data_IF_670800707460
#
_entry.id   IF_670800707460
#
_cell.length_a   1.000
_cell.length_b   1.000
_cell.length_c   1.000
_cell.angle_alpha   90.00
_cell.angle_beta   90.00
_cell.angle_gamma   90.00
#
_symmetry.space_group_name_H-M   'P 1'
#
loop_
_entity.id
_entity.type
_entity.pdbx_description
1 polymer ?
#
# COMPACT_ATOMS: atom_id res chain seq x y z
N UNK A 1 43.34 -35.39 44.01
CA UNK A 1 44.03 -34.10 44.25
C UNK A 1 43.72 -33.24 42.80
N UNK A 2 42.95 -32.09 42.76
CA UNK A 2 42.92 -31.01 41.58
C UNK A 2 41.46 -31.36 41.33
N UNK A 3 40.70 -30.27 42.10
CA UNK A 3 39.50 -30.00 41.20
C UNK A 3 39.44 -29.24 40.11
N UNK A 4 38.48 -28.57 39.29
CA UNK A 4 37.39 -27.09 39.08
C UNK A 4 37.14 -27.58 37.83
N UNK A 5 36.01 -27.20 38.24
CA UNK A 5 34.65 -26.45 37.77
C UNK A 5 34.75 -25.79 36.42
N UNK A 6 33.44 -26.62 35.64
CA UNK A 6 32.78 -25.33 34.79
C UNK A 6 31.37 -25.74 34.43
N UNK A 7 30.10 -25.59 34.84
CA UNK A 7 29.44 -26.09 34.03
C UNK A 7 29.00 -25.68 32.70
N UNK A 8 28.92 -25.52 31.74
CA UNK A 8 28.44 -24.76 30.64
C UNK A 8 26.54 -25.23 30.27
N UNK A 9 26.14 -23.86 31.03
CA UNK A 9 24.48 -24.29 31.14
C UNK A 9 24.07 -23.49 29.72
N UNK A 10 22.95 -24.71 28.86
CA UNK A 10 22.20 -24.19 28.22
C UNK A 10 22.38 -22.94 26.91
N UNK A 11 22.24 -23.32 25.72
CA UNK A 11 20.98 -22.62 25.05
C UNK A 11 20.28 -23.69 24.08
N UNK A 12 19.12 -23.69 24.20
CA UNK A 12 18.23 -24.69 23.45
C UNK A 12 18.27 -23.57 21.99
N UNK A 13 18.82 -23.58 21.25
CA UNK A 13 18.54 -22.85 19.84
C UNK A 13 16.86 -22.63 19.95
N UNK A 14 16.80 -21.10 19.65
CA UNK A 14 16.02 -20.38 19.34
C UNK A 14 15.62 -20.60 17.94
N UNK A 15 14.92 -21.69 16.80
CA UNK A 15 14.32 -21.16 16.03
C UNK A 15 13.89 -20.00 16.31
N UNK A 16 14.29 -18.94 15.89
CA UNK A 16 14.37 -18.12 15.34
C UNK A 16 13.24 -17.85 13.95
N UNK A 17 12.55 -18.65 14.28
CA UNK A 17 11.08 -17.86 13.29
C UNK A 17 10.95 -16.20 13.46
N UNK A 18 11.78 -15.74 12.57
CA UNK A 18 11.41 -14.20 12.15
C UNK A 18 10.00 -14.39 11.89
N UNK A 19 9.09 -14.07 12.72
CA UNK A 19 7.87 -14.13 12.52
C UNK A 19 7.76 -12.44 11.96
N UNK A 20 7.87 -12.18 10.35
CA UNK A 20 6.93 -11.34 9.44
C UNK A 20 6.22 -11.01 10.35
N UNK A 21 6.24 -9.93 11.27
CA UNK A 21 4.85 -9.37 11.81
C UNK A 21 4.78 -8.84 10.17
N UNK A 22 3.57 -9.60 10.33
CA UNK A 22 2.57 -8.92 9.23
C UNK A 22 1.38 -8.28 9.52
N UNK A 23 2.13 -7.16 9.33
CA UNK A 23 1.00 -5.64 9.91
C UNK A 23 -0.39 -6.01 8.93
N UNK A 24 -1.85 -6.56 9.77
CA UNK A 24 -2.80 -6.23 9.18
C UNK A 24 -3.23 -5.34 8.29
N UNK A 25 -2.87 -5.09 6.97
CA UNK A 25 -3.59 -3.88 5.94
C UNK A 25 -4.55 -3.72 6.40
N UNK A 26 -5.07 -2.49 6.77
CA UNK A 26 -6.42 -1.58 7.03
C UNK A 26 -7.24 -2.07 5.75
N UNK A 27 -8.35 -2.04 5.53
CA UNK A 27 -9.60 -1.99 4.53
C UNK A 27 -10.12 -0.83 4.61
N UNK A 28 -10.15 0.11 3.42
CA UNK A 28 -10.54 0.97 3.05
C UNK A 28 -12.65 0.95 2.84
N UNK A 29 -13.32 1.73 3.11
CA UNK A 29 -14.47 1.50 2.90
C UNK A 29 -14.87 2.12 1.63
N UNK A 30 -16.14 2.06 0.74
CA UNK A 30 -16.30 3.03 0.04
C UNK A 30 -16.37 4.23 0.24
N UNK A 31 -17.15 3.89 1.38
CA UNK A 31 -17.75 6.31 2.29
C UNK A 31 -16.72 6.65 2.19
N UNK A 32 -15.69 5.77 2.38
CA UNK A 32 -14.12 6.50 2.81
C UNK A 32 -13.58 6.34 1.65
N UNK A 33 -13.71 6.55 0.41
CA UNK A 33 -13.27 6.89 -0.84
C UNK A 33 -14.05 7.98 -1.47
N UNK A 34 -15.03 7.78 -1.28
CA UNK A 34 -16.14 8.54 -2.05
C UNK A 34 -16.13 9.82 -1.44
N UNK A 35 -15.78 9.99 0.05
CA UNK A 35 -15.44 11.60 1.20
C UNK A 35 -13.91 11.85 0.54
N UNK A 36 -13.10 11.05 -0.21
CA UNK A 36 -11.07 11.57 -0.65
C UNK A 36 -10.72 13.04 -1.18
N UNK A 37 -12.31 13.51 -1.47
CA UNK A 37 -12.35 15.21 -2.00
C UNK A 37 -11.71 15.77 -0.95
N UNK A 38 -12.68 15.28 0.05
CA UNK A 38 -12.58 16.06 1.23
C UNK A 38 -11.19 16.35 2.26
N UNK A 39 -10.18 15.52 1.53
CA UNK A 39 -9.40 14.70 1.93
C UNK A 39 -7.76 14.96 1.30
N UNK A 40 -7.75 16.35 0.69
CA UNK A 40 -6.47 16.25 0.00
C UNK A 40 -4.95 15.97 0.99
N UNK A 41 -4.86 15.53 1.90
CA UNK A 41 -3.80 14.95 2.98
C UNK A 41 -4.10 13.34 2.23
N UNK A 42 -4.92 12.70 2.19
CA UNK A 42 -4.79 11.37 1.66
C UNK A 42 -4.36 11.49 0.60
N UNK A 43 -3.92 9.89 0.00
CA UNK A 43 -3.46 9.57 -0.99
C UNK A 43 -3.69 8.16 -2.06
N UNK A 44 -5.07 8.38 -2.44
CA UNK A 44 -5.54 7.38 -3.56
C UNK A 44 -4.20 6.86 -4.61
N UNK A 45 -3.84 5.69 -4.82
CA UNK A 45 -3.37 4.90 -5.51
C UNK A 45 -4.04 3.81 -6.35
N UNK A 46 -3.92 4.56 -7.86
CA UNK A 46 -4.82 3.27 -8.44
C UNK A 46 -3.72 2.41 -9.18
N UNK A 47 -3.43 1.10 -8.77
CA UNK A 47 -2.25 0.54 -9.55
C UNK A 47 -2.42 -0.49 -10.47
N UNK A 48 -3.82 -0.21 -11.46
CA UNK A 48 -3.99 -0.68 -12.24
C UNK A 48 -3.12 -0.02 -13.87
N UNK A 49 -2.73 -0.93 -14.79
CA UNK A 49 -2.29 -0.15 -15.99
C UNK A 49 -2.68 1.20 -16.34
N UNK A 50 -1.96 1.97 -17.59
CA UNK A 50 -2.91 3.24 -17.89
C UNK A 50 -4.18 2.55 -18.73
N UNK A 51 -3.78 2.00 -19.55
CA UNK A 51 -4.80 1.53 -20.59
C UNK A 51 -6.45 1.02 -20.05
N UNK A 52 -6.10 0.68 -18.75
CA UNK A 52 -7.48 -0.04 -18.03
C UNK A 52 -7.98 1.33 -17.34
N UNK A 53 -7.30 2.74 -17.29
CA UNK A 53 -7.58 4.18 -16.78
C UNK A 53 -8.75 4.48 -18.28
N UNK A 54 -7.84 4.46 -19.70
CA UNK A 54 -8.38 4.87 -20.78
C UNK A 54 -9.68 3.96 -20.91
N UNK A 55 -9.69 2.96 -20.52
CA UNK A 55 -11.09 2.76 -20.91
C UNK A 55 -12.15 2.57 -20.28
N UNK A 56 -11.99 2.62 -19.16
CA UNK A 56 -12.96 2.33 -17.79
C UNK A 56 -13.61 3.87 -17.32
N UNK A 57 -12.01 4.55 -17.16
CA UNK A 57 -12.11 5.78 -16.24
C UNK A 57 -10.84 5.41 -14.60
N UNK A 58 -11.16 6.36 -13.49
CA UNK A 58 -10.58 6.41 -12.70
C UNK A 58 -11.08 6.96 -11.31
N UNK A 59 -11.23 6.47 -10.27
CA UNK A 59 -11.70 6.67 -8.99
C UNK A 59 -11.49 8.60 -8.86
N UNK A 60 -12.08 9.78 -8.82
CA UNK A 60 -11.79 10.89 -8.58
C UNK A 60 -10.64 11.19 -7.37
N UNK A 61 -9.78 11.54 -7.79
CA UNK A 61 -8.49 12.33 -6.62
C UNK A 61 -7.46 11.08 -6.61
N UNK A 62 -7.63 9.90 -7.09
CA UNK A 62 -6.50 9.33 -7.43
C UNK A 62 -5.55 9.43 -8.06
N UNK A 63 -4.24 8.90 -8.35
CA UNK A 63 -3.02 9.26 -9.21
C UNK A 63 -2.95 7.93 -9.67
N UNK A 64 -2.75 7.41 -11.04
CA UNK A 64 -2.18 6.22 -11.40
C UNK A 64 -0.17 6.01 -11.24
N UNK A 65 -0.26 4.74 -10.10
CA UNK A 65 1.35 4.50 -9.72
C UNK A 65 0.86 2.53 -10.67
N UNK A 66 1.20 2.77 -11.79
CA UNK A 66 1.14 0.80 -11.89
C UNK A 66 1.81 -0.26 -11.28
N UNK A 67 1.45 -1.36 -10.44
CA UNK A 67 1.95 -2.53 -9.68
C UNK A 67 3.22 -2.04 -9.75
N UNK A 68 3.94 -2.22 -11.05
CA UNK A 68 5.44 -2.43 -10.73
C UNK A 68 6.77 -1.52 -11.06
N UNK A 69 5.83 -0.04 -10.63
CA UNK A 69 6.44 0.93 -10.24
C UNK A 69 6.01 1.58 -9.00
N UNK A 70 5.47 0.90 -8.11
CA UNK A 70 4.58 1.67 -6.65
C UNK A 70 6.31 1.39 -5.92
N UNK A 71 6.83 0.50 -5.38
CA UNK A 71 8.14 0.43 -4.93
C UNK A 71 9.07 1.91 -5.60
N UNK A 72 9.37 2.00 -6.59
CA UNK A 72 10.09 3.05 -7.15
C UNK A 72 9.58 4.12 -7.25
N UNK A 73 8.35 4.30 -6.81
CA UNK A 73 7.93 5.94 -7.05
C UNK A 73 7.97 5.90 -5.59
N UNK A 74 7.35 5.04 -4.99
CA UNK A 74 7.57 5.78 -3.23
C UNK A 74 9.13 5.63 -2.63
N UNK A 75 9.98 4.57 -3.18
CA UNK A 75 11.67 4.84 -2.39
C UNK A 75 12.69 5.23 -2.96
N UNK A 76 12.37 6.01 -4.37
CA UNK A 76 13.80 6.32 -5.01
C UNK A 76 13.40 7.56 -5.32
N UNK A 77 11.87 8.17 -5.75
CA UNK A 77 11.75 9.60 -6.56
C UNK A 77 12.09 10.34 -5.47
N UNK A 78 12.43 11.75 -5.69
CA UNK A 78 12.35 12.75 -4.57
C UNK A 78 10.76 13.20 -4.69
N UNK A 79 10.63 14.54 -3.77
CA UNK A 79 9.55 15.27 -4.15
C UNK A 79 8.94 15.85 -4.64
N UNK A 80 9.86 16.24 -5.87
CA UNK A 80 9.68 17.20 -6.42
C UNK A 80 9.55 16.10 -7.98
N UNK A 81 10.06 15.68 -8.27
CA UNK A 81 9.78 14.47 -9.31
C UNK A 81 8.94 13.62 -9.71
N UNK A 82 8.44 13.27 -7.63
CA UNK A 82 7.24 12.99 -7.12
C UNK A 82 5.87 13.48 -7.49
N UNK A 83 6.38 14.56 -7.45
CA UNK A 83 5.04 15.91 -7.76
C UNK A 83 4.78 16.25 -9.05
N UNK A 84 6.20 16.35 -10.41
CA UNK A 84 6.28 16.53 -11.32
C UNK A 84 5.56 15.49 -11.90
N UNK A 85 5.67 13.88 -12.06
CA UNK A 85 5.19 12.91 -12.57
C UNK A 85 3.97 12.49 -12.10
N UNK A 86 3.53 12.56 -10.50
CA UNK A 86 2.01 12.35 -10.78
C UNK A 86 0.83 13.62 -10.07
N UNK A 87 1.70 14.08 -9.74
CA UNK A 87 0.62 15.67 -9.88
C UNK A 87 0.42 15.89 -7.97
N UNK A 88 0.91 15.35 -7.21
CA UNK A 88 0.38 14.92 -5.91
C UNK A 88 1.93 15.31 -5.49
N UNK A 89 1.62 15.62 -4.12
CA UNK A 89 3.20 15.84 -2.91
C UNK A 89 3.28 14.51 -2.83
N UNK A 90 4.20 14.02 -2.74
CA UNK A 90 4.89 12.54 -2.30
C UNK A 90 4.09 12.27 -0.48
N UNK A 91 3.80 10.94 -0.40
CA UNK A 91 3.60 11.27 1.01
C UNK A 91 4.61 10.47 1.45
N UNK A 92 4.35 11.12 3.11
CA UNK A 92 5.31 10.82 4.01
C UNK A 92 5.29 9.50 4.61
N UNK A 93 5.89 9.03 5.72
CA UNK A 93 5.58 7.66 5.86
C UNK A 93 4.56 7.56 6.85
N UNK A 94 3.85 8.62 7.46
CA UNK A 94 2.70 8.88 8.09
C UNK A 94 1.44 9.19 7.63
N UNK A 95 1.57 9.87 6.31
CA UNK A 95 0.42 9.83 5.99
C UNK A 95 -0.59 8.79 5.30
N UNK A 96 -1.57 8.83 5.13
CA UNK A 96 -2.86 7.70 4.79
C UNK A 96 -2.59 7.58 2.89
N UNK A 97 -2.30 6.28 2.75
CA UNK A 97 -2.10 6.07 1.47
C UNK A 97 -3.46 4.62 1.89
N UNK A 98 -4.42 4.66 0.52
CA UNK A 98 -4.81 3.76 -0.24
C UNK A 98 -4.81 3.35 -1.53
N UNK A 99 -4.60 2.12 -1.50
CA UNK A 99 -4.82 1.52 -2.78
C UNK A 99 -5.74 0.63 -3.18
N UNK A 100 -5.78 1.10 -5.14
CA UNK A 100 -6.97 0.51 -5.25
C UNK A 100 -6.77 -0.36 -6.53
N UNK A 101 -7.29 -1.09 -7.01
CA UNK A 101 -6.99 -1.92 -8.70
C UNK A 101 -8.35 -2.10 -9.29
N UNK A 102 -8.65 -3.19 -9.76
CA UNK A 102 -9.66 -3.82 -10.07
C UNK A 102 -10.54 -4.71 -9.05
N UNK A 103 -10.14 -5.56 -8.66
CA UNK A 103 -10.67 -6.57 -7.27
C UNK A 103 -10.07 -6.75 -6.17
N UNK A 104 -9.11 -6.03 -5.89
CA UNK A 104 -8.58 -5.64 -4.69
C UNK A 104 -7.14 -6.44 -4.78
N UNK A 105 -7.04 -7.46 -5.27
CA UNK A 105 -5.62 -7.79 -5.27
C UNK A 105 -4.47 -7.62 -5.76
N UNK A 106 -4.29 -6.40 -6.47
CA UNK A 106 -3.01 -5.97 -7.18
C UNK A 106 -3.30 -5.02 -5.79
N UNK A 107 -4.19 -4.08 -5.46
CA UNK A 107 -4.04 -3.40 -4.24
C UNK A 107 -3.48 -3.52 -2.99
N UNK A 108 -3.84 -5.32 -2.89
CA UNK A 108 -2.92 -6.01 -1.18
C UNK A 108 -1.58 -5.25 -1.87
N UNK A 109 -1.14 -5.89 -2.73
CA UNK A 109 0.14 -5.98 -3.24
C UNK A 109 1.34 -4.25 -3.13
N UNK A 110 0.24 -4.01 -3.34
CA UNK A 110 0.59 -2.17 -3.53
C UNK A 110 0.95 -1.60 -2.16
N UNK A 111 -0.44 -2.25 -1.50
CA UNK A 111 -0.12 -1.94 0.07
C UNK A 111 0.82 -2.28 0.55
N UNK A 112 1.46 -3.75 0.74
CA UNK A 112 2.38 -4.89 1.12
C UNK A 112 3.50 -4.16 0.59
N UNK A 113 3.90 -3.32 -0.67
CA UNK A 113 5.11 -3.07 -0.88
C UNK A 113 5.45 -1.40 -0.47
N UNK A 114 4.10 -0.50 0.09
CA UNK A 114 4.56 0.29 0.92
C UNK A 114 4.65 0.16 2.69
N UNK A 115 4.03 -0.64 2.93
CA UNK A 115 4.82 -1.27 4.23
C UNK A 115 5.95 -2.11 4.49
N UNK A 116 6.61 -2.66 3.44
CA UNK A 116 7.98 -3.17 3.32
C UNK A 116 8.93 -1.76 3.21
N UNK A 117 8.56 -0.27 3.16
CA UNK A 117 8.81 0.66 2.85
C UNK A 117 9.11 1.52 3.73
N UNK A 118 8.21 1.02 5.05
CA UNK A 118 7.83 1.42 6.40
C UNK A 118 6.74 2.88 6.14
N UNK A 119 5.93 2.92 5.48
CA UNK A 119 4.72 3.83 5.62
C UNK A 119 3.88 3.10 6.65
N UNK A 120 3.12 3.70 7.57
CA UNK A 120 2.65 3.39 8.53
C UNK A 120 1.09 3.13 8.60
N UNK A 121 0.13 4.27 7.89
CA UNK A 121 -1.14 4.00 7.58
C UNK A 121 -1.16 3.90 5.92
N UNK A 122 -1.70 2.63 5.94
CA UNK A 122 -1.71 1.99 4.16
C UNK A 122 -3.04 1.17 4.49
N UNK A 123 -3.61 1.77 3.71
CA UNK A 123 -5.27 0.88 3.49
C UNK A 123 -4.96 -0.09 2.07
N UNK A 124 -6.24 -0.44 1.95
CA UNK A 124 -6.21 -1.35 1.01
C UNK A 124 -7.71 -1.47 0.88
N UNK A 125 -8.49 -0.54 -0.10
CA UNK A 125 -9.41 -0.72 -0.80
C UNK A 125 -10.26 -1.93 -1.84
N UNK A 126 -9.99 -2.89 -0.52
CA UNK A 126 -10.49 -4.19 -1.44
C UNK A 126 -11.58 -4.82 -2.53
N UNK A 127 -12.68 -3.46 -2.55
CA UNK A 127 -13.86 -3.40 -3.47
C UNK A 127 -13.25 -2.69 -4.52
N UNK A 128 -12.06 -1.70 -4.81
CA UNK A 128 -11.76 -1.23 -5.78
C UNK A 128 -12.65 -0.72 -7.15
N UNK A 129 -11.94 -0.42 -8.21
CA UNK A 129 -12.75 -0.15 -9.47
C UNK A 129 -13.75 -0.85 -9.54
N UNK A 130 -14.05 -2.23 -9.41
CA UNK A 130 -15.38 -3.12 -9.39
C UNK A 130 -16.29 -2.26 -9.09
N UNK A 131 -16.13 -2.17 -7.35
CA UNK A 131 -17.33 -1.97 -6.36
C UNK A 131 -18.02 -0.42 -6.34
N UNK A 132 -16.77 0.17 -6.64
CA UNK A 132 -16.73 1.86 -6.89
C UNK A 132 -17.99 2.10 -8.04
N UNK A 133 -17.53 1.98 -9.50
CA UNK A 133 -17.95 1.56 -10.72
C UNK A 133 -19.69 1.08 -10.57
N UNK A 134 -19.99 0.08 -10.12
CA UNK A 134 -20.77 -0.71 -9.50
C UNK A 134 -21.89 0.47 -8.75
N UNK A 135 -21.31 1.04 -7.96
CA UNK A 135 -22.16 1.76 -6.98
C UNK A 135 -22.00 3.79 -7.67
N UNK A 136 -21.65 3.82 -8.51
CA UNK A 136 -21.47 5.10 -9.53
C UNK A 136 -22.04 4.85 -10.77
N UNK A 137 -22.45 3.52 -11.21
CA UNK A 137 -23.31 3.34 -12.81
C UNK A 137 -22.50 3.83 -13.76
N UNK A 138 -21.28 3.12 -13.23
CA UNK A 138 -20.11 3.32 -14.35
C UNK A 138 -19.98 1.89 -15.24
N UNK A 139 -18.72 1.87 -15.80
CA UNK A 139 -18.19 0.66 -16.20
C UNK A 139 -17.69 0.41 -15.53
N UNK A 140 -17.96 -1.67 -15.74
CA UNK A 140 -16.71 -1.95 -15.29
C UNK A 140 -15.95 -2.60 -16.66
N UNK A 141 -14.91 -3.20 -16.74
CA UNK A 141 -14.69 -4.47 -17.31
C UNK A 141 -13.34 -5.27 -16.78
#
# INVERSE_FOLDING_TARGET
MKFFTTIFVFLVGAVLINKIQMSEIEIATYEEIKDLPNHPEKLLIDVREPHELESTGKIPTSINIPLSKVKDALSNLDENDFKNTYGRTKPTKEDEIIFSCLLGGRAQKGAEAAVDLGYKNVKNYKGSWTEYAQKEGLKVE
#
